data_IF_666657509104
#
_entry.id   IF_666657509104
#
_cell.length_a   1.000
_cell.length_b   1.000
_cell.length_c   1.000
_cell.angle_alpha   90.00
_cell.angle_beta   90.00
_cell.angle_gamma   90.00
#
_symmetry.space_group_name_H-M   'P 1'
#
loop_
_entity.id
_entity.type
_entity.pdbx_description
1 polymer ?
#
# COMPACT_ATOMS: atom_id res chain seq x y z
N UNK A 1 7.41 35.67 5.91
CA UNK A 1 6.90 35.34 4.59
C UNK A 1 7.69 35.16 4.09
N UNK A 2 7.83 33.46 3.94
CA UNK A 2 8.97 32.57 3.63
C UNK A 2 8.28 32.59 2.30
N UNK A 3 8.93 33.11 1.24
CA UNK A 3 8.83 32.62 -0.57
C UNK A 3 9.02 31.38 -0.63
N UNK A 4 8.36 30.89 -0.47
CA UNK A 4 8.49 29.27 -1.25
C UNK A 4 8.86 29.56 -2.81
N UNK A 5 10.14 28.81 -2.84
CA UNK A 5 10.30 29.07 -3.83
C UNK A 5 9.64 27.90 -5.03
N UNK A 6 9.16 28.49 -5.50
CA UNK A 6 7.93 27.51 -6.74
C UNK A 6 9.04 26.67 -7.88
N UNK A 7 10.44 26.74 -7.63
CA UNK A 7 10.59 26.19 -8.83
C UNK A 7 10.79 24.76 -8.21
N UNK A 8 11.03 24.46 -7.05
CA UNK A 8 11.44 22.70 -6.81
C UNK A 8 10.54 22.31 -6.85
N UNK A 9 10.82 20.64 -7.63
CA UNK A 9 9.16 20.18 -7.39
C UNK A 9 9.15 19.38 -6.15
N UNK A 10 7.76 19.28 -5.81
CA UNK A 10 7.09 18.64 -4.88
C UNK A 10 7.61 17.27 -4.81
N UNK A 11 7.72 16.04 -3.83
CA UNK A 11 8.08 15.00 -3.93
C UNK A 11 6.64 14.21 -3.23
N UNK A 12 6.06 13.06 -4.03
CA UNK A 12 4.96 12.53 -3.79
C UNK A 12 5.26 11.14 -3.98
N UNK A 13 5.57 10.20 -2.39
CA UNK A 13 5.36 8.80 -2.45
C UNK A 13 3.77 8.34 -2.53
N UNK A 14 3.28 7.15 -3.38
CA UNK A 14 1.89 6.85 -3.38
C UNK A 14 2.30 5.38 -3.68
N UNK A 15 1.92 4.97 -2.92
CA UNK A 15 1.90 3.16 -2.83
C UNK A 15 0.22 2.87 -3.27
N UNK A 16 0.21 2.26 -4.48
CA UNK A 16 -1.04 1.91 -5.47
C UNK A 16 -1.05 0.54 -4.82
N UNK A 17 -2.00 -0.17 -3.83
CA UNK A 17 -2.28 -0.68 -2.94
C UNK A 17 -3.35 -1.53 -3.87
N UNK A 18 -3.99 -2.96 -3.71
CA UNK A 18 -5.20 -3.41 -4.12
C UNK A 18 -6.06 -2.81 -3.26
N UNK A 19 -6.00 -2.87 -2.07
CA UNK A 19 -7.07 -2.37 -0.83
C UNK A 19 -7.23 -1.09 -0.56
N UNK A 20 -5.73 -0.18 -0.68
CA UNK A 20 -6.30 1.21 0.10
C UNK A 20 -4.73 2.01 -1.01
N UNK A 21 -4.90 3.19 -1.43
CA UNK A 21 -3.70 3.85 -2.34
C UNK A 21 -3.41 4.34 -1.08
N UNK A 22 -2.17 4.79 -0.98
CA UNK A 22 -1.78 5.45 0.37
C UNK A 22 -0.52 6.45 -0.25
N UNK A 23 -0.28 7.66 0.77
CA UNK A 23 0.18 8.65 0.46
C UNK A 23 1.29 8.82 1.76
N UNK A 24 2.60 9.19 2.03
CA UNK A 24 2.84 9.79 3.07
C UNK A 24 2.15 10.40 4.05
N UNK A 25 1.09 10.87 3.95
CA UNK A 25 -0.38 11.74 4.69
C UNK A 25 -1.36 11.28 4.86
N UNK A 26 -1.64 10.08 3.76
CA UNK A 26 -3.12 9.92 4.00
C UNK A 26 -3.24 8.35 2.99
N UNK A 27 -4.29 7.79 3.66
CA UNK A 27 -4.89 6.66 2.88
C UNK A 27 -6.46 6.45 2.76
N UNK A 28 -7.04 5.81 1.51
CA UNK A 28 -8.16 5.76 1.21
C UNK A 28 -8.54 4.92 0.25
N UNK A 29 -9.20 4.07 0.27
CA UNK A 29 -9.80 2.66 -0.65
C UNK A 29 -9.89 2.97 -2.10
N UNK A 30 -8.83 1.76 -2.50
CA UNK A 30 -8.59 1.55 -3.82
C UNK A 30 -9.75 1.03 -4.60
N UNK A 31 -10.53 1.82 -5.11
CA UNK A 31 -12.26 1.93 -5.90
C UNK A 31 -12.67 2.85 -6.53
N UNK A 32 -12.95 2.83 -8.02
CA UNK A 32 -13.36 3.75 -8.55
C UNK A 32 -14.93 3.52 -9.22
N UNK A 33 -15.67 4.16 -9.57
CA UNK A 33 -16.91 4.38 -10.15
C UNK A 33 -16.76 5.44 -11.11
N UNK A 34 -17.29 5.53 -12.16
CA UNK A 34 -17.11 6.43 -13.34
C UNK A 34 -18.61 6.73 -14.07
N UNK A 35 -18.50 7.59 -13.88
CA UNK A 35 -19.96 8.60 -14.54
C UNK A 35 -19.83 9.01 -15.70
N UNK A 36 -20.79 9.38 -16.61
CA UNK A 36 -20.83 10.43 -17.63
C UNK A 36 -21.92 11.70 -17.39
N UNK A 37 -22.26 11.68 -16.30
CA UNK A 37 -23.47 12.67 -15.86
C UNK A 37 -22.91 12.45 -14.41
N UNK A 38 -23.14 13.58 -13.22
CA UNK A 38 -22.72 14.56 -12.30
C UNK A 38 -23.38 13.39 -11.28
N UNK A 39 -22.52 12.62 -10.17
CA UNK A 39 -23.58 11.98 -9.63
C UNK A 39 -23.93 13.18 -8.32
N UNK A 40 -25.19 12.50 -7.85
CA UNK A 40 -26.18 13.08 -6.54
C UNK A 40 -24.68 13.35 -5.31
N UNK A 41 -23.88 12.42 -4.92
CA UNK A 41 -23.12 12.29 -4.00
C UNK A 41 -21.91 12.79 -4.40
N UNK A 42 -21.03 13.62 -3.80
CA UNK A 42 -20.05 14.25 -3.82
C UNK A 42 -18.69 14.26 -3.39
N UNK A 43 -19.01 13.88 -2.29
CA UNK A 43 -17.83 13.48 -0.73
C UNK A 43 -16.52 13.54 -1.20
N UNK A 44 -16.04 12.05 -2.10
CA UNK A 44 -15.15 12.00 -2.92
C UNK A 44 -15.42 11.64 -4.54
N UNK A 45 -15.58 13.32 -4.98
CA UNK A 45 -16.07 13.08 -6.68
C UNK A 45 -14.56 13.62 -6.90
N UNK A 46 -13.73 12.97 -7.91
CA UNK A 46 -12.88 13.68 -8.96
C UNK A 46 -13.19 13.64 -10.55
N UNK A 47 -13.17 14.95 -10.87
CA UNK A 47 -13.47 15.50 -11.92
C UNK A 47 -12.75 15.68 -12.98
N UNK A 48 -12.37 14.34 -14.44
CA UNK A 48 -10.81 14.74 -14.85
C UNK A 48 -11.36 14.35 -16.30
N UNK A 49 -11.05 15.47 -17.70
CA UNK A 49 -11.26 15.50 -18.87
C UNK A 49 -12.85 15.42 -19.13
N UNK A 50 -13.98 15.62 -18.51
CA UNK A 50 -14.99 16.05 -18.81
C UNK A 50 -16.06 14.79 -18.26
N UNK A 51 -15.58 13.87 -17.42
CA UNK A 51 -15.84 12.19 -16.76
C UNK A 51 -15.61 12.68 -15.30
N UNK A 52 -16.72 12.01 -14.40
CA UNK A 52 -16.96 12.08 -13.29
C UNK A 52 -16.84 10.86 -13.01
N UNK A 53 -15.36 11.13 -11.32
CA UNK A 53 -15.49 9.16 -10.73
C UNK A 53 -15.29 9.64 -9.42
N UNK A 54 -16.19 8.64 -8.64
CA UNK A 54 -16.23 8.24 -7.07
C UNK A 54 -15.12 7.72 -6.66
N UNK A 55 -14.27 8.15 -6.06
CA UNK A 55 -13.06 7.71 -5.38
C UNK A 55 -13.86 6.81 -4.31
N UNK A 56 -13.28 5.39 -4.01
CA UNK A 56 -13.40 4.49 -2.83
C UNK A 56 -14.58 3.81 -3.07
N UNK A 57 -15.37 4.47 -3.98
CA UNK A 57 -16.70 3.09 -4.26
C UNK A 57 -15.73 2.10 -4.82
N UNK A 58 -16.74 0.99 -5.19
CA UNK A 58 -16.36 -0.34 -5.69
C UNK A 58 -15.10 -1.16 -5.35
N UNK A 59 -14.87 -2.24 -4.90
CA UNK A 59 -13.75 -3.38 -4.88
C UNK A 59 -13.28 -3.66 -5.98
N UNK A 60 -11.45 -3.24 -6.10
CA UNK A 60 -11.30 -3.46 -6.96
C UNK A 60 -10.25 -5.01 -6.69
N UNK A 61 -10.82 -5.84 -8.07
CA UNK A 61 -9.93 -7.07 -7.76
C UNK A 61 -8.36 -7.01 -8.32
N UNK A 62 -7.48 -7.71 -8.05
CA UNK A 62 -6.14 -7.91 -8.11
C UNK A 62 -5.79 -8.04 -10.11
N UNK A 63 -5.49 -7.58 -10.04
CA UNK A 63 -4.72 -7.66 -11.68
C UNK A 63 -3.69 -7.02 -12.01
N UNK A 64 -2.70 -8.59 -12.56
CA UNK A 64 -0.81 -8.79 -12.64
C UNK A 64 -0.74 -7.13 -13.66
N UNK A 65 -1.69 -6.51 -14.03
CA UNK A 65 -0.99 -5.05 -14.76
C UNK A 65 -1.81 -4.23 -14.89
N UNK A 66 -1.49 -3.45 -13.47
CA UNK A 66 -1.97 -1.76 -13.62
C UNK A 66 -1.82 -1.04 -14.67
N UNK A 67 -0.92 -1.18 -15.59
CA UNK A 67 -1.26 -0.46 -16.32
C UNK A 67 -2.12 -0.37 -17.75
N UNK A 68 -2.94 -1.63 -17.23
CA UNK A 68 -3.83 -2.06 -18.31
C UNK A 68 -5.44 -1.00 -17.68
N UNK A 69 -4.85 -1.24 -16.42
CA UNK A 69 -6.36 0.14 -15.79
C UNK A 69 -6.59 1.30 -15.21
N UNK A 70 -6.98 2.02 -16.48
CA UNK A 70 -6.68 3.08 -16.30
C UNK A 70 -7.39 3.92 -14.99
N UNK A 71 -8.09 3.62 -13.89
CA UNK A 71 -8.43 3.30 -12.62
C UNK A 71 -6.78 3.87 -11.82
N UNK A 72 -5.79 3.50 -11.84
CA UNK A 72 -4.72 3.42 -11.07
C UNK A 72 -4.27 4.70 -11.69
N UNK A 73 -4.16 5.54 -12.85
CA UNK A 73 -3.94 7.14 -13.15
C UNK A 73 -5.28 8.25 -12.63
N UNK A 74 -6.46 7.63 -11.80
CA UNK A 74 -7.56 8.62 -11.44
C UNK A 74 -7.19 8.67 -9.76
N UNK A 75 -6.77 7.37 -9.88
CA UNK A 75 -6.50 7.11 -8.44
C UNK A 75 -4.94 7.81 -7.97
N UNK A 76 -4.03 8.32 -8.37
CA UNK A 76 -3.20 9.03 -8.51
C UNK A 76 -3.55 10.48 -8.48
N UNK A 77 -4.16 11.09 -9.10
CA UNK A 77 -4.70 12.17 -9.33
C UNK A 77 -5.22 12.66 -7.88
N UNK A 78 -6.24 11.67 -7.40
CA UNK A 78 -6.82 11.53 -6.27
C UNK A 78 -6.27 11.60 -5.29
N UNK A 79 -4.93 10.78 -5.29
CA UNK A 79 -3.84 11.17 -4.52
C UNK A 79 -2.65 12.28 -4.12
N UNK A 80 -2.88 12.96 -5.67
CA UNK A 80 -2.05 14.42 -5.57
C UNK A 80 -3.11 15.50 -4.85
N UNK A 81 -3.60 15.11 -5.49
CA UNK A 81 -5.31 16.23 -4.63
C UNK A 81 -5.22 16.04 -3.44
N UNK A 82 -5.19 15.52 -3.19
CA UNK A 82 -5.15 15.13 -1.11
C UNK A 82 -3.86 15.21 -0.34
N UNK A 83 -2.81 15.13 -0.80
CA UNK A 83 -1.42 15.72 -0.62
C UNK A 83 -1.24 17.33 -0.75
N UNK A 84 -1.57 17.98 -2.07
CA UNK A 84 -1.94 18.86 -2.21
C UNK A 84 -2.40 19.78 -0.91
N UNK A 85 -4.09 19.45 -1.02
CA UNK A 85 -4.87 19.41 0.00
C UNK A 85 -4.45 19.99 1.64
N UNK A 86 -3.93 18.77 1.59
CA UNK A 86 -3.10 18.73 3.27
C UNK A 86 -1.68 19.72 3.17
N UNK A 87 -0.93 20.17 2.41
CA UNK A 87 -0.35 21.25 1.88
C UNK A 87 -1.16 22.61 1.82
N UNK A 88 -2.25 22.15 1.37
CA UNK A 88 -3.31 24.03 1.25
C UNK A 88 -2.35 24.53 -0.08
N UNK A 89 -2.04 23.43 -1.13
CA UNK A 89 -1.71 23.96 -2.15
C UNK A 89 -2.61 23.59 -3.34
N UNK A 90 -3.00 24.49 -4.60
CA UNK A 90 -3.70 24.07 -5.24
C UNK A 90 -3.11 23.99 -6.70
N UNK A 91 -1.89 24.15 -6.62
CA UNK A 91 -0.52 24.29 -7.77
C UNK A 91 0.80 23.70 -7.37
N UNK A 92 1.16 22.67 -8.41
CA UNK A 92 2.77 22.58 -8.16
C UNK A 92 3.35 21.74 -8.94
N UNK A 93 4.68 21.94 -9.10
CA UNK A 93 5.07 20.99 -9.74
C UNK A 93 6.07 19.35 -8.75
N UNK A 94 5.12 18.48 -9.55
CA UNK A 94 5.40 17.27 -8.63
C UNK A 94 6.15 16.42 -9.50
N UNK A 95 7.42 15.76 -8.31
CA UNK A 95 7.97 14.24 -9.27
C UNK A 95 7.26 13.07 -8.14
N UNK A 96 6.56 11.99 -9.13
CA UNK A 96 6.24 11.12 -8.02
C UNK A 96 7.00 10.16 -7.70
N UNK A 97 6.99 9.11 -6.66
CA UNK A 97 7.98 8.34 -5.98
C UNK A 97 7.08 6.95 -5.76
N UNK A 98 6.82 6.26 -6.99
CA UNK A 98 6.07 4.71 -6.70
C UNK A 98 6.64 3.72 -6.63
N UNK A 99 5.97 2.52 -6.69
CA UNK A 99 6.77 1.56 -6.62
C UNK A 99 5.88 0.18 -7.48
N UNK A 100 6.60 -1.11 -7.43
CA UNK A 100 6.39 -2.26 -8.24
C UNK A 100 6.50 -3.27 -7.18
N UNK A 101 6.22 -4.67 -6.84
CA UNK A 101 6.51 -5.74 -6.58
C UNK A 101 7.94 -5.87 -7.14
N UNK A 102 9.37 -6.52 -6.42
CA UNK A 102 10.19 -6.56 -6.19
C UNK A 102 10.31 -7.19 -7.84
N UNK A 103 10.18 -8.80 -7.63
CA UNK A 103 9.56 -9.50 -9.05
C UNK A 103 9.32 -8.67 -10.50
N UNK A 104 8.89 -7.36 -10.06
CA UNK A 104 8.12 -6.73 -11.54
C UNK A 104 9.42 -5.45 -11.73
N UNK A 105 10.05 -5.14 -11.01
CA UNK A 105 10.59 -4.01 -10.98
C UNK A 105 11.42 -3.70 -12.30
N UNK A 106 12.14 -4.55 -12.43
CA UNK A 106 13.17 -4.74 -13.64
C UNK A 106 12.33 -5.34 -15.39
N UNK A 107 11.23 -5.65 -15.32
CA UNK A 107 10.58 -6.11 -16.77
C UNK A 107 9.39 -5.12 -16.88
N UNK A 108 8.96 -3.97 -15.66
CA UNK A 108 7.76 -3.27 -15.79
C UNK A 108 7.92 -1.51 -15.54
N UNK A 109 9.53 -1.40 -14.59
CA UNK A 109 9.69 0.21 -13.99
C UNK A 109 9.70 1.06 -15.52
N UNK A 110 9.42 1.13 -16.79
CA UNK A 110 10.04 1.82 -17.02
C UNK A 110 8.58 2.55 -18.23
N UNK A 111 7.97 1.21 -18.07
CA UNK A 111 6.49 0.75 -18.65
C UNK A 111 5.13 1.74 -17.77
N UNK A 112 5.22 1.35 -16.70
CA UNK A 112 4.66 2.27 -15.39
C UNK A 112 5.31 3.67 -14.76
N UNK A 113 6.45 3.91 -15.05
CA UNK A 113 6.69 5.08 -15.52
C UNK A 113 5.96 6.17 -16.12
N UNK A 114 6.31 5.38 -17.83
CA UNK A 114 5.52 6.28 -18.56
C UNK A 114 3.78 6.46 -18.34
N UNK A 115 3.25 5.66 -17.88
CA UNK A 115 1.97 5.57 -17.54
C UNK A 115 1.50 6.38 -16.58
N UNK A 116 2.30 6.78 -15.86
CA UNK A 116 1.93 7.64 -14.80
C UNK A 116 2.39 8.96 -15.30
N UNK A 117 3.57 9.18 -16.22
CA UNK A 117 3.61 10.76 -16.75
C UNK A 117 3.42 10.42 -18.44
N UNK A 118 1.85 9.62 -18.32
CA UNK A 118 1.38 10.17 -19.68
C UNK A 118 0.51 11.37 -19.93
N UNK A 119 0.56 12.32 -18.81
CA UNK A 119 0.52 13.81 -19.40
C UNK A 119 1.75 14.51 -18.60
N UNK A 120 2.27 16.03 -19.27
CA UNK A 120 2.96 16.47 -18.61
C UNK A 120 2.54 17.80 -17.33
N UNK A 121 1.24 18.20 -18.06
CA UNK A 121 0.14 19.08 -16.92
C UNK A 121 -1.06 18.48 -16.98
N UNK A 122 -1.75 18.03 -15.79
CA UNK A 122 -3.07 17.90 -15.15
C UNK A 122 -3.78 19.06 -14.74
N UNK A 123 -5.08 18.85 -15.33
CA UNK A 123 -5.95 20.05 -14.43
C UNK A 123 -7.21 18.93 -14.13
N UNK A 124 -7.82 18.54 -12.77
CA UNK A 124 -8.49 18.07 -12.44
C UNK A 124 -9.42 18.41 -11.01
N UNK A 125 -10.89 18.41 -11.12
CA UNK A 125 -11.64 18.86 -10.37
C UNK A 125 -11.30 17.56 -8.79
N UNK A 126 -11.03 17.99 -7.12
CA UNK A 126 -11.31 16.85 -6.53
C UNK A 126 -11.93 17.47 -4.91
N UNK A 127 -13.00 16.99 -4.75
CA UNK A 127 -13.70 17.30 -3.48
C UNK A 127 -14.05 19.17 -3.72
N UNK A 128 -13.82 19.54 -4.31
CA UNK A 128 -14.70 20.81 -4.35
C UNK A 128 -13.51 21.91 -5.12
N UNK A 129 -12.63 21.45 -4.70
CA UNK A 129 -11.40 22.48 -5.31
C UNK A 129 -10.39 21.64 -6.89
N UNK A 130 -10.24 22.53 -7.35
CA UNK A 130 -9.09 22.54 -8.72
C UNK A 130 -8.05 22.56 -8.71
N UNK A 131 -7.23 21.78 -9.12
CA UNK A 131 -5.78 21.71 -9.44
C UNK A 131 -5.19 21.59 -10.19
N UNK A 132 -4.16 22.30 -10.71
CA UNK A 132 -2.93 22.34 -11.27
C UNK A 132 -1.72 21.78 -11.18
N UNK A 133 -1.53 20.67 -12.05
CA UNK A 133 -0.36 19.76 -11.47
C UNK A 133 0.99 19.53 -12.90
N UNK A 134 1.78 19.80 -12.66
CA UNK A 134 2.68 19.87 -13.18
C UNK A 134 3.60 18.65 -13.27
N UNK A 135 3.71 17.61 -13.91
CA UNK A 135 3.91 16.12 -13.62
C UNK A 135 6.16 15.96 -14.28
N UNK A 136 6.83 16.76 -13.58
CA UNK A 136 7.88 16.73 -13.86
C UNK A 136 9.23 15.35 -13.95
N UNK A 137 8.41 14.27 -13.41
CA UNK A 137 9.21 13.60 -13.47
C UNK A 137 8.79 12.38 -12.55
N UNK A 138 8.89 10.85 -12.37
CA UNK A 138 8.45 9.79 -11.47
C UNK A 138 10.01 8.99 -11.37
N UNK A 139 9.87 8.59 -10.20
CA UNK A 139 10.92 7.55 -9.84
C UNK A 139 10.19 5.44 -9.34
N UNK A 140 10.63 4.96 -10.02
CA UNK A 140 9.97 3.73 -9.29
C UNK A 140 10.91 2.78 -8.40
N UNK A 141 10.42 2.39 -7.44
CA UNK A 141 11.10 1.81 -6.80
C UNK A 141 10.67 0.32 -6.40
N UNK A 142 11.31 -0.90 -5.33
CA UNK A 142 10.88 -2.15 -4.94
C UNK A 142 10.04 -1.79 -4.00
N UNK A 143 8.61 -2.63 -4.10
CA UNK A 143 7.50 -2.03 -3.16
C UNK A 143 7.61 -2.95 -2.01
N UNK A 144 7.45 -2.80 -0.61
CA UNK A 144 8.05 -3.19 0.71
C UNK A 144 9.50 -3.02 1.00
N UNK A 145 10.68 -3.06 0.37
CA UNK A 145 11.94 -2.73 0.76
C UNK A 145 11.77 -1.00 0.98
N UNK A 146 11.49 -0.46 0.13
CA UNK A 146 10.74 1.19 0.69
C UNK A 146 10.43 1.78 1.90
N UNK A 147 9.94 0.86 2.46
CA UNK A 147 9.26 0.80 3.89
C UNK A 147 9.85 0.54 4.93
N UNK A 148 11.37 0.37 4.56
CA UNK A 148 12.46 -0.14 5.27
C UNK A 148 14.29 0.50 5.18
N UNK A 149 13.56 1.47 4.46
CA UNK A 149 14.71 2.00 3.63
C UNK A 149 15.90 3.40 4.25
N UNK A 150 14.80 4.17 5.36
CA UNK A 150 15.51 4.60 6.43
C UNK A 150 16.39 4.16 7.69
N UNK A 151 15.37 2.83 7.52
CA UNK A 151 16.13 1.58 8.68
C UNK A 151 16.63 0.72 8.04
N UNK A 152 17.32 0.63 7.23
CA UNK A 152 18.72 -0.43 6.13
C UNK A 152 19.49 -0.35 7.63
N UNK A 153 20.34 0.46 7.98
CA UNK A 153 21.20 0.26 9.29
C UNK A 153 21.25 -0.45 10.25
N UNK A 154 19.36 -1.05 10.14
CA UNK A 154 19.47 -1.78 11.27
C UNK A 154 19.17 -3.61 10.69
N UNK A 155 19.33 -3.75 9.67
CA UNK A 155 19.68 -4.82 8.78
C UNK A 155 21.20 -5.49 8.71
N UNK A 156 21.34 -6.03 9.81
CA UNK A 156 22.61 -6.79 10.01
C UNK A 156 22.35 -8.30 9.62
N UNK A 157 23.42 -9.19 8.93
CA UNK A 157 23.56 -10.28 8.77
C UNK A 157 22.04 -10.67 7.58
N UNK A 158 21.72 -11.53 8.08
CA UNK A 158 20.25 -11.86 6.97
C UNK A 158 18.97 -11.55 8.11
N UNK A 159 18.04 -11.06 7.27
CA UNK A 159 17.12 -10.87 7.60
C UNK A 159 15.89 -10.68 6.72
N UNK A 160 14.63 -11.20 7.01
CA UNK A 160 13.58 -11.57 5.99
C UNK A 160 12.24 -10.20 6.24
N UNK A 161 12.09 -9.72 5.12
CA UNK A 161 11.17 -8.68 5.23
C UNK A 161 9.81 -9.40 4.26
N UNK A 162 8.76 -9.50 5.25
CA UNK A 162 7.51 -9.41 4.97
C UNK A 162 6.42 -8.29 4.80
N UNK A 163 6.00 -8.03 3.20
CA UNK A 163 5.05 -6.68 3.11
C UNK A 163 4.24 -7.72 3.06
N UNK A 164 3.33 -7.24 3.90
CA UNK A 164 1.87 -8.31 3.65
C UNK A 164 1.14 -6.92 3.47
N UNK A 165 0.26 -6.83 2.82
CA UNK A 165 -0.75 -5.94 1.88
C UNK A 165 -2.36 -7.13 1.83
N UNK A 166 -3.28 -6.35 1.19
CA UNK A 166 -4.17 -6.62 1.05
C UNK A 166 -4.81 -8.12 0.23
N UNK A 167 -4.17 -8.15 -1.23
CA UNK A 167 -4.09 -9.05 -2.08
C UNK A 167 -3.07 -9.84 -2.02
N UNK A 168 -1.58 -9.79 -1.35
CA UNK A 168 -0.74 -10.34 -1.89
C UNK A 168 0.00 -10.40 -0.38
N UNK A 169 1.31 -11.18 -0.10
CA UNK A 169 2.72 -11.22 0.47
C UNK A 169 3.70 -10.97 -0.30
N UNK A 170 4.32 -10.12 -0.10
CA UNK A 170 5.76 -10.14 -1.00
C UNK A 170 6.61 -10.55 0.56
N UNK A 171 7.73 -11.06 0.02
CA UNK A 171 8.90 -11.49 0.88
C UNK A 171 9.74 -11.19 0.37
N UNK A 172 11.51 -10.76 1.00
CA UNK A 172 12.03 -10.52 0.34
C UNK A 172 13.09 -10.97 1.58
N UNK A 173 13.96 -11.57 1.15
CA UNK A 173 15.66 -12.32 1.71
C UNK A 173 16.29 -11.32 1.44
N UNK A 174 16.93 -10.53 2.96
CA UNK A 174 17.61 -9.11 3.04
C UNK A 174 19.29 -9.59 3.76
N UNK A 175 20.13 -10.00 2.89
CA UNK A 175 21.82 -10.41 3.31
C UNK A 175 22.67 -8.54 3.54
N UNK A 176 22.93 -8.35 4.81
CA UNK A 176 23.66 -7.25 4.93
C UNK A 176 23.00 -5.84 4.02
N UNK A 177 21.81 -5.77 4.06
CA UNK A 177 21.31 -4.68 3.70
C UNK A 177 20.37 -4.50 1.95
N UNK A 178 20.92 -6.13 1.61
CA UNK A 178 21.03 -5.86 -0.02
C UNK A 178 19.68 -7.11 -0.42
N UNK A 179 18.81 -6.91 -0.67
CA UNK A 179 18.00 -8.02 -1.59
C UNK A 179 18.84 -9.15 -1.94
N UNK A 180 18.06 -10.05 -1.45
CA UNK A 180 18.60 -11.12 -2.56
C UNK A 180 17.61 -11.40 -4.07
N UNK A 181 17.37 -10.70 -4.90
CA UNK A 181 16.56 -11.33 -6.02
C UNK A 181 16.17 -13.16 -6.60
N UNK A 182 16.83 -13.71 -6.14
CA UNK A 182 16.45 -15.16 -6.13
C UNK A 182 15.95 -15.59 -5.01
N UNK A 183 16.15 -15.46 -3.87
CA UNK A 183 15.25 -15.56 -2.78
C UNK A 183 13.76 -14.94 -2.26
N UNK A 184 13.43 -14.07 -3.07
CA UNK A 184 12.67 -13.16 -3.25
C UNK A 184 11.37 -13.56 -4.03
N UNK A 185 10.10 -13.81 -3.60
CA UNK A 185 8.79 -14.24 -3.70
C UNK A 185 7.64 -13.40 -3.57
N UNK A 186 6.27 -13.88 -4.28
CA UNK A 186 5.09 -13.07 -4.09
C UNK A 186 3.87 -14.41 -3.81
N UNK A 187 3.14 -14.40 -2.89
CA UNK A 187 1.85 -15.36 -2.50
C UNK A 187 0.87 -14.59 -2.53
N UNK A 188 -0.36 -15.45 -2.89
CA UNK A 188 -1.11 -14.22 -2.80
C UNK A 188 -1.87 -14.99 -1.09
N UNK A 189 -1.56 -14.20 -0.34
CA UNK A 189 -1.32 -14.43 0.72
C UNK A 189 -1.68 -13.05 2.06
N UNK A 190 -2.68 -12.32 1.77
CA UNK A 190 -3.06 -11.37 1.90
C UNK A 190 -4.15 -11.15 3.43
N UNK A 191 -4.34 -10.05 3.34
CA UNK A 191 -5.51 -9.93 4.69
C UNK A 191 -6.52 -10.58 3.82
N UNK A 192 -7.30 -9.49 2.63
CA UNK A 192 -8.47 -10.48 2.45
C UNK A 192 -8.91 -11.91 2.21
N UNK A 193 -7.49 -12.31 1.87
CA UNK A 193 -7.33 -14.35 2.23
C UNK A 193 -8.09 -14.47 3.57
N UNK A 194 -7.71 -13.88 4.30
CA UNK A 194 -7.66 -14.10 5.57
C UNK A 194 -9.65 -13.69 6.02
N UNK A 195 -9.84 -12.38 5.35
CA UNK A 195 -11.03 -12.13 5.58
C UNK A 195 -12.35 -13.26 4.78
N UNK A 196 -11.56 -13.72 3.97
CA UNK A 196 -12.79 -15.02 3.12
C UNK A 196 -12.81 -16.05 3.45
N UNK A 197 -11.29 -16.50 4.34
CA UNK A 197 -11.66 -17.73 5.31
C UNK A 197 -12.47 -17.34 6.09
N UNK A 198 -12.15 -16.42 7.05
CA UNK A 198 -13.16 -16.26 8.28
C UNK A 198 -14.96 -15.99 7.63
N UNK A 199 -15.15 -15.67 6.72
CA UNK A 199 -16.73 -15.50 6.29
C UNK A 199 -16.36 -16.91 5.54
N UNK A 200 -16.02 -17.72 5.15
CA UNK A 200 -16.24 -19.04 5.16
C UNK A 200 -16.73 -19.97 6.21
N UNK A 201 -15.70 -19.79 6.87
CA UNK A 201 -16.05 -20.67 8.40
C UNK A 201 -16.72 -19.91 9.10
N UNK A 202 -17.57 -18.59 9.29
CA UNK A 202 -18.98 -18.49 9.90
C UNK A 202 -19.95 -18.85 9.23
N UNK A 203 -20.09 -18.74 7.90
CA UNK A 203 -21.30 -19.56 7.13
C UNK A 203 -21.11 -20.59 6.98
N UNK A 204 -20.18 -21.64 7.46
CA UNK A 204 -20.09 -23.40 7.84
C UNK A 204 -20.79 -23.50 9.45
N UNK A 205 -20.51 -22.53 10.11
CA UNK A 205 -20.62 -22.68 11.42
C UNK A 205 -22.01 -22.33 11.98
N UNK A 206 -22.49 -20.82 11.54
CA UNK A 206 -23.98 -20.31 11.33
C UNK A 206 -24.71 -20.48 10.57
N UNK A 207 -24.43 -21.02 9.66
CA UNK A 207 -25.21 -20.25 8.11
C UNK A 207 -25.55 -19.14 7.38
N UNK A 208 -24.66 -18.00 8.40
CA UNK A 208 -25.04 -16.39 8.06
C UNK A 208 -23.31 -16.71 7.82
N UNK A 209 -22.49 -15.65 7.08
CA UNK A 209 -21.55 -14.69 6.95
C UNK A 209 -21.96 -13.22 7.47
N UNK A 210 -20.78 -12.53 8.20
CA UNK A 210 -20.58 -11.54 9.01
C UNK A 210 -20.68 -10.45 7.83
N UNK A 211 -21.05 -9.31 8.51
CA UNK A 211 -20.72 -8.18 7.35
C UNK A 211 -18.92 -7.86 7.32
N UNK A 212 -18.41 -7.54 6.39
CA UNK A 212 -16.78 -7.61 6.29
C UNK A 212 -15.89 -6.34 6.55
N UNK A 213 -16.83 -5.04 7.24
CA UNK A 213 -16.53 -3.96 8.22
C UNK A 213 -16.66 -4.58 10.09
N UNK A 214 -17.36 -5.33 9.86
CA UNK A 214 -17.41 -6.70 11.60
C UNK A 214 -15.83 -6.95 11.43
N UNK A 215 -15.84 -7.67 10.42
CA UNK A 215 -14.77 -8.66 9.98
C UNK A 215 -13.18 -8.35 10.49
N UNK A 216 -13.51 -7.09 9.32
CA UNK A 216 -12.14 -6.02 9.45
C UNK A 216 -11.56 -5.30 10.86
N UNK A 217 -13.02 -4.94 11.99
CA UNK A 217 -12.54 -4.55 13.00
C UNK A 217 -11.78 -5.81 13.49
N UNK A 218 -12.53 -6.44 13.60
CA UNK A 218 -11.67 -7.84 14.29
C UNK A 218 -10.28 -7.98 14.34
N UNK A 219 -10.33 -8.20 13.26
CA UNK A 219 -8.55 -8.37 12.04
C UNK A 219 -7.91 -7.08 12.82
N UNK A 220 -7.78 -5.92 12.61
CA UNK A 220 -7.26 -4.82 12.79
C UNK A 220 -6.78 -5.31 14.63
N UNK A 221 -7.95 -4.87 15.27
CA UNK A 221 -7.59 -4.51 16.58
C UNK A 221 -7.82 -5.79 17.37
N UNK A 222 -7.94 -7.00 17.12
CA UNK A 222 -7.89 -7.87 17.56
C UNK A 222 -9.48 -8.73 18.58
N UNK A 223 -10.00 -7.41 18.50
CA UNK A 223 -11.39 -7.89 18.98
C UNK A 223 -12.66 -6.67 18.23
N UNK A 224 -14.03 -7.06 18.57
CA UNK A 224 -15.36 -5.79 18.53
C UNK A 224 -15.85 -6.35 19.76
N UNK A 225 -16.90 -5.41 19.76
CA UNK A 225 -18.49 -5.50 20.35
C UNK A 225 -19.37 -6.33 19.11
N UNK A 226 -19.31 -7.57 19.95
CA UNK A 226 -20.04 -8.71 18.97
C UNK A 226 -20.40 -9.80 19.95
N UNK A 227 -21.40 -10.26 19.55
CA UNK A 227 -21.31 -12.00 20.40
C UNK A 227 -20.41 -12.68 20.58
N UNK A 228 -19.96 -13.62 21.57
CA UNK A 228 -18.38 -13.96 21.80
C UNK A 228 -18.74 -15.40 20.95
N UNK A 229 -19.56 -15.91 21.11
CA UNK A 229 -19.22 -16.97 20.09
C UNK A 229 -18.75 -16.68 18.43
N UNK A 230 -19.08 -15.47 17.91
CA UNK A 230 -18.57 -14.75 16.43
C UNK A 230 -17.20 -14.08 16.72
N UNK A 231 -17.06 -13.58 18.02
CA UNK A 231 -15.67 -13.22 17.88
C UNK A 231 -14.48 -14.41 18.59
N UNK A 232 -15.31 -15.24 18.97
CA UNK A 232 -13.98 -16.79 18.93
C UNK A 232 -13.81 -17.42 17.24
N UNK A 233 -15.18 -17.34 16.88
CA UNK A 233 -14.82 -18.54 15.57
C UNK A 233 -14.12 -16.85 14.87
N UNK A 234 -13.77 -16.12 14.43
CA UNK A 234 -12.92 -14.64 13.71
C UNK A 234 -11.49 -14.93 14.34
N UNK A 235 -11.26 -15.24 15.77
CA UNK A 235 -10.32 -14.83 16.30
C UNK A 235 -9.73 -16.69 15.65
N UNK A 236 -9.85 -17.25 16.08
CA UNK A 236 -9.74 -18.87 16.11
C UNK A 236 -8.98 -18.79 14.39
N UNK A 237 -10.17 -18.49 13.64
CA UNK A 237 -9.28 -18.40 11.97
C UNK A 237 -8.47 -17.58 11.41
N UNK A 238 -8.25 -16.56 12.29
CA UNK A 238 -7.14 -15.24 12.32
C UNK A 238 -6.17 -15.95 12.70
N UNK A 239 -5.59 -16.67 14.08
CA UNK A 239 -4.52 -17.55 14.26
C UNK A 239 -4.21 -18.52 13.48
N UNK A 240 -5.45 -19.51 12.62
CA UNK A 240 -5.07 -20.33 12.26
C UNK A 240 -4.11 -20.26 10.64
N UNK A 241 -4.49 -18.83 10.01
CA UNK A 241 -4.56 -18.13 9.32
C UNK A 241 -2.78 -17.17 9.17
N UNK A 242 -2.80 -17.07 10.37
CA UNK A 242 -1.31 -16.29 10.54
C UNK A 242 -0.40 -17.45 10.83
N UNK A 243 -0.73 -18.35 11.55
CA UNK A 243 0.07 -20.00 11.43
C UNK A 243 0.34 -20.49 10.25
N UNK A 244 -0.66 -20.13 9.11
CA UNK A 244 -0.21 -20.61 7.28
C UNK A 244 0.72 -19.79 7.27
N UNK A 245 0.54 -18.31 7.28
CA UNK A 245 1.93 -17.00 7.61
C UNK A 245 3.21 -17.50 7.69
N UNK A 246 3.65 -18.14 8.78
CA UNK A 246 4.88 -18.69 9.47
C UNK A 246 4.84 -19.91 8.83
N UNK A 247 4.21 -20.65 8.13
CA UNK A 247 4.57 -22.06 7.63
C UNK A 247 5.30 -21.32 6.69
N UNK A 248 4.37 -20.55 5.35
CA UNK A 248 5.09 -20.34 4.20
C UNK A 248 6.38 -19.55 3.98
N UNK A 249 6.74 -18.96 5.58
CA UNK A 249 7.91 -18.34 5.33
C UNK A 249 9.07 -18.83 6.01
N UNK A 250 8.67 -20.34 7.01
CA UNK A 250 9.37 -21.00 7.14
C UNK A 250 9.93 -22.03 5.80
N UNK A 251 8.86 -22.56 4.65
CA UNK A 251 8.70 -23.32 3.42
C UNK A 251 9.65 -22.53 2.44
N UNK A 252 10.36 -20.86 3.00
CA UNK A 252 11.31 -19.94 2.02
C UNK A 252 12.37 -19.83 3.34
N UNK A 253 12.88 -20.78 4.10
CA UNK A 253 14.17 -20.17 4.51
C UNK A 253 14.16 -19.38 5.78
N UNK A 254 12.62 -18.94 6.30
CA UNK A 254 12.87 -17.98 7.63
C UNK A 254 12.92 -19.42 9.16
N UNK A 255 14.10 -18.78 9.31
CA UNK A 255 14.29 -19.71 11.10
C UNK A 255 14.39 -18.28 11.76
N UNK A 256 13.65 -18.07 12.67
CA UNK A 256 13.69 -17.67 13.71
C UNK A 256 14.77 -17.67 14.87
N UNK A 257 15.62 -18.52 14.62
CA UNK A 257 16.94 -18.32 15.12
C UNK A 257 18.21 -18.21 14.71
N UNK A 258 18.23 -17.88 13.28
CA UNK A 258 19.28 -17.13 12.36
C UNK A 258 19.14 -15.84 12.17
N UNK A 259 17.54 -15.62 12.07
CA UNK A 259 17.57 -13.79 11.21
C UNK A 259 16.21 -13.68 11.79
N UNK A 260 15.80 -12.30 11.70
CA UNK A 260 15.00 -11.45 11.97
C UNK A 260 14.14 -10.90 11.34
N UNK A 261 12.76 -11.38 11.48
CA UNK A 261 11.63 -10.99 10.56
C UNK A 261 10.72 -9.43 10.64
N UNK A 262 11.19 -9.09 9.40
CA UNK A 262 10.13 -7.34 9.28
C UNK A 262 9.51 -7.52 8.74
N UNK A 263 8.14 -7.49 9.64
CA UNK A 263 6.54 -6.70 9.00
C UNK A 263 6.46 -5.47 8.61
N UNK A 264 5.89 -5.51 7.54
CA UNK A 264 5.48 -4.38 6.91
C UNK A 264 3.72 -4.47 6.18
N UNK A 265 3.01 -3.34 5.89
CA UNK A 265 1.83 -3.53 5.48
C UNK A 265 0.87 -3.58 6.41
N UNK A 266 -0.40 -3.71 6.04
CA UNK A 266 -1.64 -3.84 6.73
C UNK A 266 -1.80 -5.23 7.10
N UNK A 267 -1.00 -5.86 6.74
CA UNK A 267 -1.11 -7.10 7.80
C UNK A 267 -0.41 -7.42 8.53
N UNK A 268 0.84 -6.73 9.18
CA UNK A 268 0.96 -6.38 10.49
C UNK A 268 0.10 -6.32 11.80
N UNK A 269 -0.80 -6.01 11.55
CA UNK A 269 -1.57 -6.13 12.70
C UNK A 269 -2.46 -7.81 12.83
N UNK A 270 -2.63 -8.23 12.03
CA UNK A 270 -2.66 -9.76 11.99
C UNK A 270 -1.62 -10.21 12.69
N UNK A 271 0.12 -9.96 12.07
CA UNK A 271 0.59 -10.77 13.30
C UNK A 271 0.13 -10.51 14.73
N UNK A 272 0.33 -9.47 14.48
CA UNK A 272 0.27 -8.48 16.23
C UNK A 272 -0.83 -9.11 16.68
N UNK A 273 -1.80 -9.49 16.78
CA UNK A 273 -3.02 -9.60 17.08
C UNK A 273 -3.43 -10.89 17.77
N UNK A 274 -2.68 -12.07 16.15
CA UNK A 274 -3.23 -13.49 15.96
C UNK A 274 -2.10 -14.17 16.18
N UNK A 275 -0.56 -13.67 16.01
CA UNK A 275 0.75 -14.54 15.72
C UNK A 275 1.74 -15.01 17.00
N UNK A 276 1.80 -16.05 17.06
CA UNK A 276 2.71 -16.38 18.08
C UNK A 276 4.10 -16.86 17.73
N UNK A 277 5.00 -15.55 18.52
CA UNK A 277 6.47 -15.51 17.58
C UNK A 277 7.31 -14.83 19.04
N UNK A 278 8.13 -14.77 18.63
CA UNK A 278 9.39 -14.28 19.69
C UNK A 278 9.35 -12.57 19.33
N UNK A 279 8.76 -11.69 20.50
CA UNK A 279 9.31 -10.10 20.18
C UNK A 279 10.53 -9.64 19.81
N UNK A 280 11.37 -10.34 20.21
CA UNK A 280 13.14 -10.57 19.63
C UNK A 280 13.14 -10.56 18.29
N UNK A 281 12.54 -11.36 17.84
CA UNK A 281 12.62 -11.93 16.57
C UNK A 281 11.88 -11.23 15.53
N UNK A 282 10.52 -10.59 15.51
CA UNK A 282 9.67 -10.28 14.96
C UNK A 282 9.63 -8.98 14.88
N UNK A 283 9.84 -7.93 14.29
CA UNK A 283 9.54 -6.39 14.21
C UNK A 283 8.62 -5.50 13.06
N UNK A 284 7.64 -5.29 13.90
CA UNK A 284 6.42 -4.92 13.11
C UNK A 284 6.11 -3.52 12.75
N UNK A 285 6.64 -3.02 11.60
CA UNK A 285 6.06 -1.78 11.20
C UNK A 285 4.50 -1.37 11.31
N UNK A 286 3.94 -0.65 12.50
CA UNK A 286 2.47 -0.18 12.83
C UNK A 286 2.02 1.13 11.29
N UNK A 287 3.22 1.87 10.88
CA UNK A 287 2.72 2.71 9.50
C UNK A 287 2.15 1.85 8.45
N UNK A 288 0.94 2.55 8.36
CA UNK A 288 0.29 2.02 6.92
C UNK A 288 1.11 2.67 5.73
N UNK A 289 1.52 3.61 5.93
CA UNK A 289 2.09 4.51 5.18
C UNK A 289 3.66 4.06 5.16
N UNK A 290 3.94 3.21 5.54
CA UNK A 290 5.73 3.22 5.43
C UNK A 290 6.32 3.47 4.30
N UNK A 291 5.44 2.68 3.31
CA UNK A 291 6.00 2.48 1.99
C UNK A 291 6.30 3.50 1.24
N UNK A 292 5.24 4.44 0.81
CA UNK A 292 4.41 5.61 0.70
C UNK A 292 5.73 6.68 1.21
N UNK A 293 6.12 6.67 2.51
CA UNK A 293 7.16 7.35 2.75
C UNK A 293 8.16 6.76 3.09
N UNK A 294 8.45 5.95 2.36
CA UNK A 294 10.36 5.21 2.11
C UNK A 294 10.02 5.74 0.48
N UNK A 295 9.30 5.60 -0.36
CA UNK A 295 9.42 5.98 -1.92
C UNK A 295 9.71 7.54 -1.79
N UNK A 296 8.94 8.23 -0.74
CA UNK A 296 9.56 9.94 -0.72
C UNK A 296 11.17 10.07 -0.42
N UNK A 297 11.54 8.86 0.59
CA UNK A 297 12.99 9.06 0.94
C UNK A 297 13.53 8.58 0.02
N UNK A 298 13.88 7.44 -0.72
CA UNK A 298 14.39 7.34 -1.46
C UNK A 298 14.85 8.33 -2.66
N UNK A 299 13.71 8.80 -3.06
CA UNK A 299 13.31 9.18 -4.02
C UNK A 299 14.37 11.23 -3.92
N UNK A 300 13.77 11.39 -2.60
CA UNK A 300 14.91 12.57 -2.18
C UNK A 300 16.55 11.74 -2.13
N UNK A 301 16.79 10.70 -1.92
CA UNK A 301 18.31 10.87 -1.71
C UNK A 301 19.03 10.30 -3.13
N UNK A 302 17.58 10.24 -3.94
CA UNK A 302 18.36 10.18 -5.60
C UNK A 302 18.22 11.60 -6.05
N UNK A 303 17.58 12.76 -5.70
CA UNK A 303 17.40 13.82 -5.92
C UNK A 303 18.62 15.04 -6.09
N UNK A 304 19.48 14.40 -4.23
CA UNK A 304 20.28 15.21 -3.68
C UNK A 304 21.77 13.99 -4.51
N UNK A 305 21.89 12.89 -4.74
CA UNK A 305 22.89 11.94 -5.75
C UNK A 305 23.08 12.69 -7.03
N UNK A 306 22.17 13.27 -7.75
CA UNK A 306 21.89 13.42 -8.61
C UNK A 306 21.85 15.19 -8.93
N UNK A 307 22.10 16.10 -8.22
CA UNK A 307 22.68 17.51 -8.30
C UNK A 307 21.21 18.36 -8.71
N UNK A 308 20.37 17.54 -8.10
CA UNK A 308 18.87 18.35 -8.50
C UNK A 308 18.11 18.94 -7.69
N UNK A 309 19.13 19.76 -6.20
CA UNK A 309 18.84 20.39 -5.41
C UNK A 309 19.32 21.92 -5.29
#
# INVERSE_FOLDING_TARGET
MNILNHNTPIIIGIDHGYGNIKTANCCFKTGVASFDKEPTFKSNLLVYEGRYYLIGEEHKEFTADKMADSDYYILTLAAIGRELNIRKQISARVHLAAGLPLTWVSEQKDAFKQYLLQKDSVDFHFRGAEYHVDLVGADIFPQGFAAVADHLRDFRGVNMLADIGNGTMNVMYINDRRPQEKKCFTEKYGTHQCMLSVRENLLKLYGSAADETVIDRVLRYGTAEISERYLTAIQSTAREYVAGIFRRLREHEYDPELMKLYVVGGGGCLIKNFGEFDAGQVVINEDICATAKGYEYLAHLRARKGGMV
#
